data_IF_421682970650
#
_entry.id   IF_421682970650
#
_cell.length_a   1.000
_cell.length_b   1.000
_cell.length_c   1.000
_cell.angle_alpha   90.00
_cell.angle_beta   90.00
_cell.angle_gamma   90.00
#
_symmetry.space_group_name_H-M   'P 1'
#
loop_
_entity.id
_entity.type
_entity.pdbx_description
1 polymer ?
#
# COMPACT_ATOMS: atom_id res chain seq x y z
N UNK A 1 -5.20 -9.42 8.68
CA UNK A 1 -5.87 -9.45 7.53
C UNK A 1 -5.21 -9.98 6.58
N UNK A 2 -3.59 -10.21 6.41
CA UNK A 2 -3.62 -10.73 4.88
C UNK A 2 -4.14 -11.68 4.62
N UNK A 3 -4.18 -13.13 5.92
CA UNK A 3 -4.60 -14.63 5.69
C UNK A 3 -5.87 -14.02 5.29
N UNK A 4 -6.87 -13.39 5.94
CA UNK A 4 -8.47 -13.41 5.31
C UNK A 4 -8.17 -13.01 4.27
N UNK A 5 -7.54 -11.90 3.44
CA UNK A 5 -7.92 -11.48 1.82
C UNK A 5 -6.97 -12.12 0.84
N UNK A 6 -5.59 -13.26 1.22
CA UNK A 6 -5.71 -14.21 0.28
C UNK A 6 -6.06 -15.47 0.28
N UNK A 7 -7.14 -15.22 1.66
CA UNK A 7 -8.05 -16.66 1.58
C UNK A 7 -8.87 -16.02 0.23
N UNK A 8 -9.65 -14.73 0.28
CA UNK A 8 -10.74 -14.45 -0.38
C UNK A 8 -10.75 -14.15 -1.63
N UNK A 9 -9.02 -13.64 -2.60
CA UNK A 9 -8.38 -13.83 -3.36
C UNK A 9 -8.31 -15.05 -3.80
N UNK A 10 -8.02 -16.54 -3.33
CA UNK A 10 -8.28 -17.70 -3.68
C UNK A 10 -9.44 -17.99 -3.90
N UNK A 11 -11.01 -17.88 -2.91
CA UNK A 11 -12.14 -17.95 -3.48
C UNK A 11 -12.61 -17.90 -4.43
N UNK A 12 -11.99 -16.19 -4.70
CA UNK A 12 -12.61 -15.26 -6.14
C UNK A 12 -11.78 -15.81 -7.22
N UNK A 13 -11.04 -16.56 -7.34
CA UNK A 13 -10.07 -16.88 -8.58
C UNK A 13 -9.16 -15.82 -8.76
N UNK A 14 -8.93 -15.04 -7.90
CA UNK A 14 -7.76 -13.98 -8.04
C UNK A 14 -6.27 -13.90 -7.33
N UNK A 15 -5.77 -14.50 -8.97
CA UNK A 15 -4.13 -14.81 -8.39
C UNK A 15 -3.50 -14.11 -7.72
N UNK A 16 -2.64 -14.17 -6.49
CA UNK A 16 -2.27 -13.37 -5.70
C UNK A 16 -1.06 -13.90 -5.14
N UNK A 17 0.31 -12.98 -5.34
CA UNK A 17 1.11 -13.19 -4.18
C UNK A 17 1.65 -12.34 -2.91
N UNK A 18 2.00 -12.91 -2.36
CA UNK A 18 2.46 -12.49 -0.71
C UNK A 18 3.83 -12.18 -0.32
N UNK A 19 3.78 -11.67 0.31
CA UNK A 19 5.23 -11.00 1.21
C UNK A 19 5.09 -10.46 2.60
N UNK A 20 5.89 -11.34 3.72
CA UNK A 20 5.55 -10.80 4.82
C UNK A 20 6.98 -11.56 5.25
N UNK A 21 6.57 -10.71 7.05
CA UNK A 21 8.31 -10.98 7.59
C UNK A 21 8.37 -12.82 7.83
N UNK A 22 8.23 -13.60 7.51
CA UNK A 22 8.13 -14.85 6.80
C UNK A 22 9.27 -15.34 5.89
N UNK A 23 8.69 -14.14 4.75
CA UNK A 23 9.53 -14.15 3.44
C UNK A 23 10.74 -14.00 3.45
N UNK A 24 11.64 -15.08 2.36
CA UNK A 24 13.11 -15.29 3.14
C UNK A 24 13.71 -13.70 2.20
N UNK A 25 14.92 -13.10 2.43
CA UNK A 25 15.47 -11.97 1.37
C UNK A 25 15.43 -12.43 0.09
N UNK A 26 15.48 -13.65 0.00
CA UNK A 26 16.20 -14.37 -1.70
C UNK A 26 14.82 -14.65 -2.83
N UNK A 27 13.60 -14.60 -1.41
CA UNK A 27 12.42 -14.99 -2.31
C UNK A 27 11.49 -13.70 -2.74
N UNK A 28 11.67 -12.67 -1.76
CA UNK A 28 11.30 -11.25 -1.83
C UNK A 28 11.72 -10.89 -3.43
N UNK A 29 12.81 -10.55 -3.93
CA UNK A 29 12.84 -10.40 -5.23
C UNK A 29 12.09 -11.14 -6.26
N UNK A 30 12.03 -11.94 -6.29
CA UNK A 30 11.72 -13.20 -7.20
C UNK A 30 10.21 -12.90 -7.11
N UNK A 31 9.23 -12.18 -5.90
CA UNK A 31 7.53 -12.09 -5.89
C UNK A 31 7.61 -10.76 -6.82
N UNK A 32 8.32 -10.07 -6.24
CA UNK A 32 8.71 -8.41 -7.27
C UNK A 32 8.40 -8.72 -8.63
N UNK A 33 9.58 -9.60 -9.25
CA UNK A 33 9.61 -9.98 -10.23
C UNK A 33 8.32 -10.33 -11.59
N UNK A 34 8.11 -11.72 -10.98
CA UNK A 34 6.95 -12.53 -10.63
C UNK A 34 5.46 -11.12 -11.08
N UNK A 35 5.67 -10.35 -9.73
CA UNK A 35 4.27 -9.29 -10.06
C UNK A 35 4.43 -8.29 -11.24
N UNK A 36 5.85 -7.99 -11.57
CA UNK A 36 6.24 -6.55 -12.23
C UNK A 36 6.25 -7.48 -13.76
N UNK A 37 6.24 -8.83 -13.99
CA UNK A 37 6.68 -8.84 -15.21
C UNK A 37 4.80 -9.10 -15.98
N UNK A 38 4.47 -8.39 -17.36
CA UNK A 38 3.09 -8.65 -17.65
C UNK A 38 2.64 -9.83 -18.48
N UNK A 39 3.66 -10.80 -18.29
CA UNK A 39 3.09 -12.24 -18.62
C UNK A 39 2.50 -12.89 -17.71
N UNK A 40 2.59 -12.63 -16.26
CA UNK A 40 2.46 -13.37 -14.82
C UNK A 40 0.82 -13.05 -15.25
N UNK A 41 0.14 -14.10 -15.01
CA UNK A 41 -1.35 -13.68 -13.96
C UNK A 41 -1.16 -13.57 -12.53
N UNK A 42 -0.83 -12.17 -12.44
CA UNK A 42 -0.76 -11.81 -11.03
C UNK A 42 -1.97 -10.31 -10.77
N UNK A 43 -3.30 -10.80 -10.07
CA UNK A 43 -4.07 -9.47 -9.42
C UNK A 43 -3.70 -9.04 -8.31
N UNK A 44 -2.94 -9.10 -7.82
CA UNK A 44 -3.18 -8.52 -6.22
C UNK A 44 -1.45 -9.39 -5.80
N UNK A 45 -0.62 -8.21 -5.22
CA UNK A 45 0.07 -8.08 -4.42
C UNK A 45 0.44 -7.86 -2.85
N UNK A 46 0.05 -8.93 -1.88
CA UNK A 46 -0.79 -8.72 -1.01
C UNK A 46 0.30 -8.66 -0.06
N UNK A 47 0.92 -7.28 0.51
CA UNK A 47 2.08 -6.78 1.36
C UNK A 47 1.92 -6.51 2.79
N UNK A 48 3.01 -6.74 3.91
CA UNK A 48 2.50 -6.51 5.21
C UNK A 48 3.24 -5.22 4.98
N UNK A 49 2.56 -3.71 5.66
CA UNK A 49 3.35 -2.68 5.94
C UNK A 49 4.82 -2.65 6.54
N UNK A 50 4.81 -3.48 7.72
CA UNK A 50 6.06 -3.35 8.31
C UNK A 50 7.12 -4.62 7.53
N UNK A 51 6.73 -5.21 6.35
CA UNK A 51 7.75 -5.90 5.82
C UNK A 51 8.33 -5.24 4.54
N UNK A 52 7.66 -4.16 4.59
CA UNK A 52 8.08 -3.71 3.37
C UNK A 52 9.04 -2.63 3.17
N UNK A 53 9.85 -2.57 4.64
CA UNK A 53 10.96 -1.87 4.76
C UNK A 53 12.02 -1.97 3.63
N UNK A 54 11.99 -2.88 2.63
CA UNK A 54 13.06 -3.21 1.55
C UNK A 54 12.97 -2.32 0.56
N UNK A 55 12.12 -0.89 0.48
CA UNK A 55 12.69 0.02 -0.88
C UNK A 55 11.87 -0.90 -1.91
N UNK A 56 10.39 -1.96 -1.82
CA UNK A 56 10.41 -2.65 -3.00
C UNK A 56 10.03 -1.79 -4.55
N UNK A 57 9.94 -2.23 -5.47
CA UNK A 57 9.68 -1.47 -6.68
C UNK A 57 8.44 -2.26 -7.11
N UNK A 58 7.26 -1.81 -7.32
CA UNK A 58 6.05 -2.79 -7.50
C UNK A 58 5.03 -1.78 -8.53
N UNK A 59 6.04 -1.65 -9.64
CA UNK A 59 5.39 -0.75 -10.84
C UNK A 59 4.23 -1.56 -11.57
N UNK A 60 4.45 -2.65 -11.47
CA UNK A 60 3.34 -3.67 -11.65
C UNK A 60 1.61 -3.35 -11.58
N UNK A 61 1.93 -2.76 -10.09
CA UNK A 61 0.31 -2.22 -10.06
C UNK A 61 0.64 -0.60 -10.45
N UNK A 62 -0.74 -0.31 -10.31
CA UNK A 62 -0.96 0.92 -10.50
C UNK A 62 -2.59 1.72 -9.37
N UNK A 63 -2.82 0.52 -8.52
CA UNK A 63 -4.26 0.59 -7.75
C UNK A 63 -3.14 0.12 -6.08
N UNK A 64 -3.29 0.90 -5.15
CA UNK A 64 -2.98 1.03 -4.05
C UNK A 64 -4.35 0.72 -2.88
N UNK A 65 -4.30 -0.47 -1.87
CA UNK A 65 -5.65 -0.06 -1.10
C UNK A 65 -4.63 -0.33 0.33
N UNK A 66 -5.06 0.85 1.39
CA UNK A 66 -4.37 0.64 2.74
C UNK A 66 -5.63 0.28 3.17
N UNK A 67 -5.50 -1.08 4.02
CA UNK A 67 -6.50 -1.20 4.80
C UNK A 67 -6.80 -1.51 5.98
N UNK A 68 -5.34 -1.47 6.93
CA UNK A 68 -5.13 -1.03 7.95
C UNK A 68 -4.58 0.28 8.04
N UNK A 69 -5.20 0.94 8.78
CA UNK A 69 -4.96 2.48 8.95
C UNK A 69 -3.33 2.45 9.94
N UNK A 70 -2.21 2.95 9.26
CA UNK A 70 -1.28 3.26 10.66
C UNK A 70 -1.10 4.38 11.56
N UNK A 71 -0.31 4.34 12.47
CA UNK A 71 -0.39 5.81 13.67
C UNK A 71 0.58 6.58 12.97
N UNK A 72 1.49 5.91 12.26
CA UNK A 72 2.85 6.75 11.27
C UNK A 72 2.00 6.81 9.66
N UNK A 73 1.73 8.24 9.47
CA UNK A 73 1.51 8.56 7.91
C UNK A 73 2.46 8.37 6.97
N UNK A 74 3.79 8.95 7.67
CA UNK A 74 4.95 7.95 6.70
C UNK A 74 5.38 6.26 6.35
N UNK A 75 4.31 5.91 7.35
CA UNK A 75 4.08 4.29 6.38
C UNK A 75 3.44 3.67 5.39
N UNK A 76 2.51 4.83 5.01
CA UNK A 76 1.35 5.04 3.90
C UNK A 76 2.29 5.76 2.92
N UNK A 77 2.53 7.11 3.23
CA UNK A 77 3.58 7.52 2.08
C UNK A 77 4.70 6.28 1.68
N UNK A 78 5.32 5.57 2.29
CA UNK A 78 6.25 4.80 1.56
C UNK A 78 5.49 3.84 0.91
N UNK A 79 4.55 3.23 1.69
CA UNK A 79 3.75 2.34 0.68
C UNK A 79 3.41 2.80 -0.86
N UNK A 80 3.12 4.33 -0.83
CA UNK A 80 2.21 4.48 -2.09
C UNK A 80 3.96 4.98 -2.84
N UNK A 81 4.70 5.25 -2.58
CA UNK A 81 5.98 5.32 -3.00
C UNK A 81 7.03 4.12 -3.49
N UNK A 82 6.20 2.88 -3.60
CA UNK A 82 6.06 1.88 -4.20
C UNK A 82 5.61 1.49 -5.51
N UNK A 83 4.86 1.96 -5.29
CA UNK A 83 3.90 1.94 -7.15
C UNK A 83 4.16 3.51 -7.88
N UNK A 84 4.16 4.52 -7.39
CA UNK A 84 4.36 6.02 -7.50
C UNK A 84 5.98 5.71 -7.31
N UNK A 85 6.51 5.66 -8.77
CA UNK A 85 7.89 5.80 -8.96
C UNK A 85 7.93 5.93 -10.39
N UNK A 86 9.45 6.09 -10.62
CA UNK A 86 10.41 5.56 -11.75
C UNK A 86 9.99 4.07 -12.55
N UNK A 87 9.40 4.20 -14.15
CA UNK A 87 8.78 2.94 -14.35
C UNK A 87 7.19 3.32 -14.38
N UNK A 88 6.82 3.61 -13.65
CA UNK A 88 5.18 3.54 -13.66
C UNK A 88 4.87 4.26 -15.05
N UNK A 89 3.70 3.83 -15.87
CA UNK A 89 3.27 4.29 -16.99
C UNK A 89 2.04 4.77 -16.90
N UNK A 90 1.44 4.56 -15.81
CA UNK A 90 -0.35 4.33 -15.10
C UNK A 90 -0.90 5.29 -14.54
N UNK A 91 -1.90 5.84 -14.15
CA UNK A 91 -2.14 6.75 -13.55
C UNK A 91 -2.40 5.75 -12.09
N UNK A 92 -1.67 6.38 -10.98
CA UNK A 92 -1.77 5.62 -9.44
C UNK A 92 -3.10 6.17 -8.87
N UNK A 93 -3.76 5.19 -8.20
CA UNK A 93 -4.63 5.42 -7.43
C UNK A 93 -4.51 4.94 -6.04
N UNK A 94 -4.78 5.73 -4.88
CA UNK A 94 -4.46 4.97 -3.09
C UNK A 94 -5.96 4.80 -3.10
N UNK A 95 -6.26 4.21 -2.13
CA UNK A 95 -7.46 3.81 -1.62
C UNK A 95 -7.29 3.62 -0.42
N UNK A 96 -8.33 4.13 0.79
CA UNK A 96 -7.86 4.23 1.93
C UNK A 96 -9.25 3.58 2.58
N UNK A 97 -9.16 2.09 3.19
CA UNK A 97 -10.89 1.93 4.04
C UNK A 97 -10.35 2.76 5.71
N UNK A 98 -11.52 3.27 6.41
CA UNK A 98 -11.65 3.64 7.25
C UNK A 98 -13.11 3.22 7.68
N UNK A 99 -13.35 2.78 9.04
CA UNK A 99 -14.62 2.37 9.46
C UNK A 99 -15.01 3.91 10.67
N UNK A 100 -16.01 4.30 9.95
CA UNK A 100 -16.48 5.43 10.85
C UNK A 100 -16.84 4.84 11.89
N UNK A 101 -17.35 5.88 12.67
CA UNK A 101 -17.65 5.24 14.34
C UNK A 101 -16.47 4.33 15.28
N UNK A 102 -15.56 4.53 14.76
CA UNK A 102 -14.21 3.24 15.35
C UNK A 102 -13.14 3.87 15.95
N UNK A 103 -12.06 3.13 15.88
CA UNK A 103 -10.65 3.98 16.42
C UNK A 103 -9.84 4.18 15.80
N UNK A 104 -10.17 3.57 14.03
CA UNK A 104 -9.93 4.07 12.56
C UNK A 104 -10.16 5.16 12.38
N UNK A 105 -11.28 5.69 12.68
CA UNK A 105 -11.76 7.54 12.45
C UNK A 105 -10.68 8.32 13.20
N UNK A 106 -10.11 7.96 14.39
CA UNK A 106 -9.88 8.52 15.64
C UNK A 106 -8.32 8.55 15.13
N UNK A 107 -7.67 7.16 14.19
CA UNK A 107 -6.31 7.44 14.15
C UNK A 107 -6.27 7.56 12.48
N UNK A 108 -6.74 7.93 11.93
CA UNK A 108 -7.07 9.08 10.93
C UNK A 108 -7.20 10.38 10.94
N UNK A 109 -8.02 10.57 12.14
CA UNK A 109 -7.74 12.10 12.06
C UNK A 109 -6.70 13.27 13.30
N UNK A 110 -5.73 11.82 13.57
CA UNK A 110 -4.45 12.10 14.42
C UNK A 110 -3.53 12.39 12.92
N UNK A 111 -3.70 11.29 12.53
CA UNK A 111 -2.49 11.49 10.83
C UNK A 111 -2.62 12.61 10.11
N UNK A 112 -4.11 13.25 10.38
CA UNK A 112 -4.29 14.54 9.34
C UNK A 112 -3.56 15.40 10.54
N UNK A 113 -3.65 15.92 11.68
CA UNK A 113 -3.24 16.23 12.12
C UNK A 113 -1.76 16.28 12.06
N UNK A 114 -1.03 15.52 12.19
CA UNK A 114 0.23 15.68 12.01
C UNK A 114 0.97 15.69 10.34
N UNK A 115 0.12 15.43 9.83
CA UNK A 115 0.37 16.02 8.32
C UNK A 115 0.57 17.41 8.35
N UNK A 116 -0.83 18.00 8.55
CA UNK A 116 -1.38 19.41 8.27
C UNK A 116 0.03 20.14 9.29
N UNK A 117 0.66 19.84 10.56
CA UNK A 117 1.93 19.97 11.28
C UNK A 117 3.09 19.90 10.06
N UNK A 118 3.32 18.69 9.43
CA UNK A 118 4.23 18.62 8.81
C UNK A 118 4.60 19.60 7.57
N UNK A 119 2.98 19.60 7.27
CA UNK A 119 2.78 20.91 5.57
C UNK A 119 3.17 22.15 6.05
N UNK A 120 3.20 22.59 7.40
CA UNK A 120 3.61 24.10 7.56
C UNK A 120 5.48 24.17 7.91
N UNK A 121 5.73 23.07 7.59
CA UNK A 121 7.34 23.11 7.99
C UNK A 121 8.21 22.79 6.61
N UNK A 122 7.24 22.19 6.18
CA UNK A 122 7.33 21.45 4.51
C UNK A 122 7.45 22.57 3.22
N UNK A 123 6.59 23.50 3.09
CA UNK A 123 6.14 24.45 2.46
C UNK A 123 5.99 23.50 1.02
N UNK A 124 4.64 22.27 1.30
CA UNK A 124 4.26 21.65 0.00
C UNK A 124 2.49 22.12 -0.05
N UNK A 125 2.49 22.08 -1.44
CA UNK A 125 0.87 22.34 -1.80
C UNK A 125 -0.32 21.51 -1.28
N UNK A 126 -1.23 21.70 -0.55
CA UNK A 126 -2.21 20.92 -0.23
C UNK A 126 -2.69 19.52 -0.57
N UNK A 127 -2.67 18.35 -0.16
CA UNK A 127 -3.08 17.12 -1.16
C UNK A 127 -4.66 17.69 -0.82
N UNK A 128 -5.39 17.46 -1.93
CA UNK A 128 -6.66 16.91 -1.92
C UNK A 128 -7.60 15.72 -1.51
N UNK A 129 -7.62 15.85 -0.74
CA UNK A 129 -8.66 14.63 -0.22
C UNK A 129 -9.95 14.33 -0.54
N UNK A 130 -10.32 13.66 -1.47
CA UNK A 130 -11.65 13.16 -1.88
C UNK A 130 -12.27 12.52 -0.99
N UNK A 131 -13.33 12.84 -0.42
CA UNK A 131 -13.91 12.06 0.21
C UNK A 131 -15.16 10.97 -0.60
N UNK A 132 -15.44 10.23 -0.96
CA UNK A 132 -16.20 9.53 -1.98
C UNK A 132 -17.68 9.10 -0.99
#
# INVERSE_FOLDING_TARGET
>A
TLDVVSALCRERGLPSVRLDGSTSASKRMKLVDVFNDPKTNSFAFLLSSKAGGCGLNLIGANRLVLFDPDWNPATDKQAAARIWREGQKKQCFIYRFVATGTLEEKIFQRQLSKEGLQSIVDDKEEVSYNFV
#
